data_IF_026117314489
#
_entry.id   IF_026117314489
#
_cell.length_a   1.000
_cell.length_b   1.000
_cell.length_c   1.000
_cell.angle_alpha   90.00
_cell.angle_beta   90.00
_cell.angle_gamma   90.00
#
_symmetry.space_group_name_H-M   'P 1'
#
loop_
_entity.id
_entity.type
_entity.pdbx_description
1 polymer ?
#
# COMPACT_ATOMS: atom_id res chain seq x y z
N UNK A 1 49.00 36.39 5.00
CA UNK A 1 48.01 35.24 5.64
C UNK A 1 46.37 35.01 4.77
N UNK A 2 46.15 34.87 4.19
CA UNK A 2 45.02 34.48 3.22
C UNK A 2 44.24 33.80 4.27
N UNK A 3 43.57 34.39 5.03
CA UNK A 3 42.08 33.56 5.65
C UNK A 3 41.15 32.87 5.06
N UNK A 4 41.56 31.20 4.27
CA UNK A 4 40.27 30.97 3.42
C UNK A 4 38.86 31.15 4.78
N UNK A 5 37.76 31.21 3.35
CA UNK A 5 36.56 31.41 4.71
C UNK A 5 36.12 30.05 4.57
N UNK A 6 35.48 29.78 5.92
CA UNK A 6 34.87 28.44 6.21
C UNK A 6 34.08 28.09 5.10
N UNK A 7 34.16 27.27 4.40
CA UNK A 7 32.92 26.27 3.76
C UNK A 7 31.88 26.02 4.51
N UNK A 8 30.98 26.41 3.65
CA UNK A 8 29.21 26.12 4.39
C UNK A 8 28.97 25.25 4.32
N UNK A 9 28.46 24.76 5.69
CA UNK A 9 28.24 22.81 5.93
C UNK A 9 27.45 22.77 4.70
N UNK A 10 28.12 21.20 4.74
CA UNK A 10 27.39 20.55 3.38
C UNK A 10 26.00 20.16 3.90
N UNK A 11 25.45 20.03 2.84
CA UNK A 11 23.94 19.99 3.06
C UNK A 11 23.50 18.72 1.76
N UNK A 12 23.52 17.51 2.72
CA UNK A 12 23.07 16.42 2.33
C UNK A 12 21.77 15.79 1.63
N UNK A 13 21.12 16.73 1.49
CA UNK A 13 19.75 16.66 0.98
C UNK A 13 20.08 17.46 -0.29
N UNK A 14 20.42 18.84 -0.74
CA UNK A 14 20.66 18.79 -1.71
C UNK A 14 22.17 18.52 -2.85
N UNK A 15 22.71 17.87 -1.36
CA UNK A 15 23.94 16.83 -2.46
C UNK A 15 23.34 15.70 -2.81
N UNK A 16 22.45 14.79 -2.82
CA UNK A 16 21.99 13.74 -2.79
C UNK A 16 21.04 14.28 -4.54
N UNK A 17 20.25 15.19 -4.38
CA UNK A 17 19.90 16.03 -5.73
C UNK A 17 20.87 15.89 -7.18
N UNK A 18 21.94 16.79 -6.77
CA UNK A 18 23.13 16.85 -7.55
C UNK A 18 23.92 15.35 -7.80
N UNK A 19 23.54 14.57 -6.68
CA UNK A 19 23.72 12.94 -7.18
C UNK A 19 23.07 12.31 -8.22
N UNK A 20 22.10 12.66 -7.74
CA UNK A 20 20.82 12.12 -8.95
C UNK A 20 20.77 12.61 -9.90
N UNK A 21 20.87 13.72 -10.00
CA UNK A 21 20.90 14.58 -11.46
C UNK A 21 22.21 14.29 -12.23
N UNK A 22 23.35 13.55 -11.61
CA UNK A 22 24.76 13.12 -12.52
C UNK A 22 24.63 12.30 -12.97
N UNK A 23 24.04 10.70 -12.10
CA UNK A 23 23.48 9.83 -12.22
C UNK A 23 22.66 9.74 -13.71
N UNK A 24 21.37 10.49 -13.77
CA UNK A 24 20.75 10.02 -14.53
C UNK A 24 20.86 10.88 -15.71
N UNK A 25 22.00 12.13 -15.94
CA UNK A 25 22.24 13.04 -17.30
C UNK A 25 23.15 11.82 -18.18
N UNK A 26 23.61 12.25 -19.00
CA UNK A 26 24.48 12.21 -20.17
C UNK A 26 26.38 11.61 -19.63
N UNK A 27 26.87 10.35 -19.73
CA UNK A 27 27.64 10.31 -19.27
C UNK A 27 27.81 10.17 -17.47
N UNK A 28 26.66 9.78 -16.90
CA UNK A 28 26.08 8.88 -15.72
C UNK A 28 25.96 7.53 -16.15
N UNK A 29 25.63 6.97 -15.10
CA UNK A 29 25.24 5.59 -15.25
C UNK A 29 23.93 5.18 -16.11
N UNK A 30 23.90 4.19 -16.80
CA UNK A 30 23.37 3.72 -18.08
C UNK A 30 21.98 2.56 -17.36
N UNK A 31 22.15 2.10 -16.10
CA UNK A 31 21.16 1.52 -15.80
C UNK A 31 20.34 2.55 -14.87
N UNK A 32 20.42 3.68 -14.48
CA UNK A 32 19.45 4.65 -13.83
C UNK A 32 19.28 5.73 -14.97
N UNK A 33 19.94 5.52 -16.12
CA UNK A 33 19.42 6.35 -17.04
C UNK A 33 17.86 5.69 -18.10
N UNK A 34 18.19 4.68 -17.86
CA UNK A 34 16.84 3.43 -18.36
C UNK A 34 15.79 3.13 -17.74
N UNK A 35 15.75 4.19 -16.60
CA UNK A 35 14.33 4.18 -15.52
C UNK A 35 13.04 4.90 -16.03
N UNK A 36 11.68 4.62 -15.95
CA UNK A 36 11.17 5.01 -16.12
C UNK A 36 9.93 5.20 -14.91
N UNK A 37 9.25 5.66 -15.09
CA UNK A 37 8.00 5.90 -13.67
C UNK A 37 7.72 4.48 -13.17
N UNK A 38 7.20 3.81 -14.59
CA UNK A 38 6.64 2.37 -15.15
C UNK A 38 7.75 1.23 -14.05
N UNK A 39 8.74 1.53 -14.27
CA UNK A 39 9.93 0.32 -13.81
C UNK A 39 10.36 0.83 -12.46
N UNK A 40 10.17 2.07 -11.95
CA UNK A 40 10.45 2.06 -10.55
C UNK A 40 9.29 1.52 -9.67
N UNK A 41 7.99 1.81 -9.88
CA UNK A 41 6.48 1.85 -9.00
C UNK A 41 7.05 0.34 -8.53
N UNK A 42 8.00 -0.89 -8.88
CA UNK A 42 7.98 -2.24 -8.11
C UNK A 42 8.80 -1.74 -6.71
N UNK A 43 9.85 -0.96 -7.12
CA UNK A 43 10.75 -0.78 -6.27
C UNK A 43 10.89 0.34 -4.80
N UNK A 44 9.92 1.47 -5.28
CA UNK A 44 8.77 1.88 -4.31
C UNK A 44 8.06 1.65 -3.38
N UNK A 45 7.06 -0.09 -3.90
CA UNK A 45 6.18 -0.59 -3.53
C UNK A 45 7.08 -1.59 -2.32
N UNK A 46 7.97 -2.14 -2.39
CA UNK A 46 9.17 -2.64 -1.99
C UNK A 46 9.87 -2.07 -0.51
N UNK A 47 10.27 -0.86 -0.92
CA UNK A 47 11.16 -0.12 0.38
C UNK A 47 9.61 0.21 1.26
N UNK A 48 8.47 0.99 0.56
CA UNK A 48 7.19 0.74 1.52
C UNK A 48 7.33 0.16 2.71
N UNK A 49 7.75 -1.81 1.94
CA UNK A 49 7.16 -2.59 2.62
C UNK A 49 8.37 -2.87 3.54
N UNK A 50 9.88 -2.38 3.36
CA UNK A 50 10.66 -3.07 3.81
C UNK A 50 10.93 -1.86 5.13
N UNK A 51 10.70 -0.35 5.20
CA UNK A 51 10.62 0.60 5.78
C UNK A 51 9.16 0.29 6.74
N UNK A 52 8.07 -0.93 6.67
CA UNK A 52 7.12 -0.66 7.56
C UNK A 52 7.18 -2.04 8.38
N UNK A 53 8.80 -2.36 7.63
CA UNK A 53 9.00 -4.04 8.70
C UNK A 53 10.28 -3.52 9.14
N UNK A 54 10.93 -2.83 9.13
CA UNK A 54 12.01 -2.16 9.83
C UNK A 54 11.24 -1.12 11.33
N UNK A 55 10.63 -0.16 11.17
CA UNK A 55 9.53 -0.19 12.40
C UNK A 55 8.82 -0.72 12.80
N UNK A 56 8.21 -1.96 12.57
CA UNK A 56 7.41 -2.93 13.69
C UNK A 56 8.42 -4.15 14.12
N UNK A 57 9.43 -4.42 13.69
CA UNK A 57 10.28 -5.06 14.25
C UNK A 57 11.32 -4.20 14.98
N UNK A 58 10.72 -3.07 15.37
CA UNK A 58 12.01 -2.11 16.32
C UNK A 58 13.45 -1.71 15.53
N UNK A 59 13.57 -2.18 14.14
CA UNK A 59 15.53 -1.58 13.73
C UNK A 59 15.23 -0.25 13.43
N UNK A 60 15.78 0.15 14.20
CA UNK A 60 16.28 1.25 14.20
C UNK A 60 17.74 2.23 12.93
N UNK A 61 18.31 0.84 12.27
CA UNK A 61 19.57 1.17 11.35
C UNK A 61 18.37 1.22 10.16
N UNK A 62 17.95 -0.56 10.02
CA UNK A 62 17.08 -0.45 8.80
C UNK A 62 16.35 0.67 8.46
N UNK A 63 14.93 1.61 9.52
CA UNK A 63 14.94 2.04 9.37
C UNK A 63 15.38 3.40 9.11
N UNK A 64 16.50 3.82 8.70
CA UNK A 64 16.89 5.11 8.39
C UNK A 64 17.63 4.51 7.11
N UNK A 65 17.88 3.32 6.56
CA UNK A 65 17.68 2.92 5.50
C UNK A 65 17.02 3.13 4.60
N UNK A 66 15.90 2.68 4.93
CA UNK A 66 14.55 2.48 4.21
C UNK A 66 14.22 3.67 3.87
N UNK A 67 14.24 4.57 4.39
CA UNK A 67 13.83 6.37 4.81
C UNK A 67 14.37 6.95 3.66
N UNK A 68 16.01 6.43 3.43
CA UNK A 68 17.16 7.00 2.25
C UNK A 68 16.45 6.35 0.91
N UNK A 69 15.88 4.99 1.03
CA UNK A 69 15.85 4.37 -0.38
C UNK A 69 14.78 5.24 -0.95
N UNK A 70 13.44 5.33 0.14
CA UNK A 70 12.39 6.13 -0.14
C UNK A 70 12.29 7.63 -0.45
N UNK A 71 13.34 8.47 -0.57
CA UNK A 71 13.47 9.49 -0.65
C UNK A 71 14.73 9.66 -1.81
N UNK A 72 14.95 8.36 -2.35
CA UNK A 72 15.94 8.02 -3.31
C UNK A 72 14.77 7.95 -4.81
N UNK A 73 13.69 7.05 -4.37
CA UNK A 73 12.99 7.17 -5.16
C UNK A 73 11.81 8.26 -5.54
N UNK A 74 11.72 9.28 -4.22
CA UNK A 74 11.07 10.48 -4.64
C UNK A 74 12.39 11.36 -6.20
N UNK A 75 13.41 11.07 -5.44
CA UNK A 75 14.68 11.82 -6.14
C UNK A 75 14.36 11.65 -7.70
N UNK A 76 14.51 9.72 -7.63
CA UNK A 76 14.61 9.53 -9.14
C UNK A 76 12.88 9.82 -9.71
N UNK A 77 12.06 9.62 -9.11
CA UNK A 77 10.89 10.33 -9.88
C UNK A 77 10.87 11.80 -10.52
N UNK A 78 11.34 12.62 -9.74
CA UNK A 78 11.52 14.31 -9.57
C UNK A 78 12.29 14.48 -10.95
N UNK A 79 13.51 13.65 -10.90
CA UNK A 79 14.40 13.86 -12.07
C UNK A 79 14.09 13.38 -13.06
N UNK A 80 12.91 12.27 -13.38
CA UNK A 80 13.01 11.55 -14.67
C UNK A 80 11.67 13.15 -15.03
N UNK A 81 10.82 13.71 -13.96
CA UNK A 81 9.54 14.48 -14.50
C UNK A 81 10.08 15.51 -14.92
N UNK A 82 11.30 15.97 -14.99
CA UNK A 82 11.78 17.59 -14.99
C UNK A 82 12.18 17.16 -16.57
N UNK A 83 12.19 16.13 -17.34
CA UNK A 83 12.56 15.74 -18.78
C UNK A 83 11.35 15.56 -19.43
N UNK A 84 10.08 16.33 -19.23
CA UNK A 84 8.65 15.87 -19.39
C UNK A 84 8.63 17.22 -19.96
N UNK A 85 7.88 16.94 -21.80
CA UNK A 85 8.01 17.92 -22.60
C UNK A 85 7.10 18.84 -22.28
N UNK A 86 5.76 18.44 -21.86
CA UNK A 86 3.82 19.03 -21.73
C UNK A 86 4.17 20.08 -20.27
N UNK A 87 4.86 18.91 -18.95
CA UNK A 87 4.31 19.22 -17.62
C UNK A 87 5.71 19.15 -16.54
N UNK A 88 6.34 19.90 -16.99
CA UNK A 88 7.84 19.51 -16.07
C UNK A 88 7.89 19.92 -14.64
N UNK A 89 8.22 19.18 -13.78
CA UNK A 89 8.69 19.59 -12.53
C UNK A 89 9.85 19.11 -12.22
N UNK A 90 10.36 19.32 -10.57
CA UNK A 90 11.66 19.31 -10.21
C UNK A 90 11.26 18.50 -8.91
N UNK A 91 12.18 18.15 -8.00
CA UNK A 91 11.92 17.73 -6.20
C UNK A 91 11.93 19.00 -5.52
N UNK A 92 12.46 20.58 -6.30
CA UNK A 92 12.20 21.58 -5.37
C UNK A 92 10.58 21.83 -5.29
N UNK A 93 9.92 21.71 -6.72
CA UNK A 93 8.79 21.81 -6.79
C UNK A 93 8.07 21.09 -5.61
N UNK A 94 8.34 19.15 -5.72
CA UNK A 94 7.50 18.18 -5.09
C UNK A 94 7.56 19.03 -3.33
N UNK A 95 8.99 19.57 -3.07
CA UNK A 95 9.26 20.30 -1.42
C UNK A 95 8.35 21.67 -1.35
N UNK A 96 8.46 22.36 -2.58
CA UNK A 96 6.97 23.46 -2.19
C UNK A 96 6.04 23.27 -2.09
N UNK A 97 5.48 22.18 -2.98
CA UNK A 97 3.64 22.22 -3.02
C UNK A 97 3.97 20.79 -1.44
N UNK A 98 4.35 20.26 -1.19
CA UNK A 98 4.54 19.42 0.30
C UNK A 98 4.64 20.68 1.69
N UNK A 99 5.03 21.57 1.07
CA UNK A 99 5.19 22.86 2.52
C UNK A 99 3.99 23.55 2.35
N UNK A 100 3.65 23.81 1.07
CA UNK A 100 2.46 24.99 0.95
C UNK A 100 0.87 24.26 1.64
N UNK A 101 1.27 22.60 1.04
CA UNK A 101 0.05 21.82 1.66
C UNK A 101 -0.53 21.83 2.97
N UNK A 102 1.09 21.64 3.66
CA UNK A 102 1.41 21.25 5.27
C UNK A 102 0.67 22.55 6.25
N UNK A 103 1.38 23.44 5.49
CA UNK A 103 1.35 25.01 5.71
C UNK A 103 -0.32 25.12 5.63
N UNK A 104 -1.00 24.93 4.85
CA UNK A 104 -2.47 25.17 4.56
C UNK A 104 -3.14 24.26 5.70
N UNK A 105 -3.15 23.13 5.84
CA UNK A 105 -3.51 22.34 6.73
C UNK A 105 -3.68 22.03 8.02
N UNK A 106 -2.32 23.39 8.59
CA UNK A 106 -2.49 23.15 9.63
C UNK A 106 -1.86 24.62 10.52
N UNK A 107 -3.91 25.71 10.30
CA UNK A 107 -3.65 26.49 10.58
C UNK A 107 -3.28 26.80 11.81
N UNK A 108 -3.79 26.14 12.74
CA UNK A 108 -3.44 25.90 14.51
C UNK A 108 -2.26 26.18 14.66
N UNK A 109 -1.25 25.82 13.65
CA UNK A 109 0.38 26.08 13.74
C UNK A 109 1.13 27.47 12.87
N UNK A 110 0.57 27.22 11.66
CA UNK A 110 0.98 28.49 10.72
C UNK A 110 0.22 29.79 10.75
N UNK A 111 -0.75 29.89 11.49
CA UNK A 111 -1.59 31.48 11.25
C UNK A 111 -1.56 31.48 13.23
N UNK A 112 -1.95 32.99 12.88
CA UNK A 112 -1.97 33.62 13.84
C UNK A 112 -4.06 33.45 14.13
N UNK A 113 -4.35 32.51 14.23
CA UNK A 113 -5.96 32.70 14.29
C UNK A 113 -6.09 31.81 15.49
N UNK A 114 -6.99 32.19 16.28
CA UNK A 114 -7.38 31.60 17.67
C UNK A 114 -8.13 30.30 17.77
N UNK A 115 -7.74 29.70 17.05
CA UNK A 115 -7.83 28.18 17.10
C UNK A 115 -7.48 27.46 18.33
N UNK A 116 -8.46 27.74 19.47
CA UNK A 116 -7.77 27.37 20.93
C UNK A 116 -7.57 26.16 20.68
N UNK A 117 -5.81 25.98 21.07
CA UNK A 117 -4.67 24.60 21.65
C UNK A 117 -5.82 23.83 22.11
N UNK A 118 -7.14 24.13 23.48
CA UNK A 118 -7.73 23.69 24.65
C UNK A 118 -8.69 22.62 23.57
N UNK A 119 -8.60 22.59 22.13
CA UNK A 119 -10.35 21.73 21.70
C UNK A 119 -9.91 20.77 21.63
N UNK A 120 -8.90 19.98 21.65
CA UNK A 120 -8.22 18.75 21.98
C UNK A 120 -7.98 17.94 20.54
N UNK A 121 -7.24 16.42 20.75
CA UNK A 121 -6.90 15.88 19.20
C UNK A 121 -8.13 15.75 17.97
N UNK A 122 -9.13 15.54 18.57
CA UNK A 122 -10.42 15.11 17.78
C UNK A 122 -11.19 16.04 17.19
N UNK A 123 -10.85 17.99 17.63
CA UNK A 123 -10.99 18.73 17.27
C UNK A 123 -10.05 19.05 15.69
N UNK A 124 -8.96 18.88 15.92
CA UNK A 124 -7.30 19.25 15.34
C UNK A 124 -7.91 17.90 13.79
N UNK A 125 -8.22 16.72 14.61
CA UNK A 125 -8.73 15.97 13.32
C UNK A 125 -9.38 16.60 12.50
N UNK A 126 -10.98 16.63 13.09
CA UNK A 126 -12.06 17.37 12.66
C UNK A 126 -11.37 18.34 11.45
N UNK A 127 -10.95 19.43 11.77
CA UNK A 127 -11.24 20.56 11.17
C UNK A 127 -9.74 20.08 9.85
N UNK A 128 -8.58 19.25 9.64
CA UNK A 128 -7.86 18.63 9.21
C UNK A 128 -9.00 17.60 7.94
N UNK A 129 -9.45 16.97 7.92
CA UNK A 129 -10.36 16.62 7.57
C UNK A 129 -11.37 17.16 6.62
N UNK A 130 -12.41 18.39 7.16
CA UNK A 130 -12.92 19.29 6.42
C UNK A 130 -11.81 20.48 5.21
N UNK A 131 -10.65 20.65 5.51
CA UNK A 131 -9.89 21.46 5.05
C UNK A 131 -9.49 20.22 3.66
N UNK A 132 -9.41 19.28 3.85
CA UNK A 132 -9.14 18.30 2.73
C UNK A 132 -10.35 17.28 2.24
N UNK A 133 -11.74 18.03 2.07
CA UNK A 133 -12.53 17.82 1.71
C UNK A 133 -13.00 19.08 0.92
N UNK A 134 -12.90 20.51 1.64
CA UNK A 134 -12.73 21.49 0.80
C UNK A 134 -12.34 21.21 -0.58
N UNK A 135 -10.50 20.98 -0.23
CA UNK A 135 -9.77 20.82 -1.43
C UNK A 135 -9.54 19.69 -2.55
N UNK A 136 -10.67 18.96 -1.70
CA UNK A 136 -10.70 17.67 -2.69
C UNK A 136 -12.58 17.78 -2.87
N UNK A 137 -12.74 18.37 -4.04
CA UNK A 137 -14.07 18.61 -5.48
C UNK A 137 -14.54 16.92 -6.16
N UNK A 138 -14.23 15.94 -5.27
CA UNK A 138 -14.33 14.63 -5.62
C UNK A 138 -15.79 14.22 -6.29
N UNK A 139 -15.55 13.64 -7.57
CA UNK A 139 -17.34 12.95 -7.69
C UNK A 139 -17.63 11.65 -7.42
N UNK A 140 -16.97 11.11 -6.47
CA UNK A 140 -17.16 10.01 -5.78
C UNK A 140 -16.64 10.01 -5.00
N UNK A 141 -17.35 9.38 -3.71
CA UNK A 141 -16.69 9.00 -2.14
C UNK A 141 -15.32 8.05 -2.29
N UNK A 142 -15.12 6.94 -3.70
CA UNK A 142 -14.33 5.82 -3.72
C UNK A 142 -12.40 6.81 -3.93
N UNK A 143 -12.77 7.99 -4.88
CA UNK A 143 -11.87 8.40 -5.62
C UNK A 143 -10.34 8.86 -5.35
N UNK A 144 -9.40 8.66 -5.01
CA UNK A 144 -8.28 8.55 -4.56
C UNK A 144 -8.12 8.28 -3.81
N UNK A 145 -8.78 6.17 -3.43
CA UNK A 145 -8.27 4.97 -2.90
C UNK A 145 -7.54 4.14 -4.08
N UNK A 146 -6.10 4.17 -3.83
CA UNK A 146 -5.15 3.71 -4.85
C UNK A 146 -5.85 2.13 -4.84
N UNK A 147 -5.26 1.66 -5.85
CA UNK A 147 -5.62 0.41 -5.89
C UNK A 147 -5.08 -0.66 -5.71
N UNK A 148 -3.41 -0.23 -5.83
CA UNK A 148 -2.58 -0.93 -5.43
C UNK A 148 -2.36 -1.12 -3.84
N UNK A 149 -2.90 -0.82 -2.47
CA UNK A 149 -3.07 -1.21 -1.35
C UNK A 149 -3.33 -2.26 -0.85
N UNK A 150 -3.09 -2.83 0.08
CA UNK A 150 -3.18 -3.91 0.71
C UNK A 150 -4.91 -4.25 0.66
N UNK A 151 -5.48 -5.32 0.50
CA UNK A 151 -6.70 -5.72 0.59
C UNK A 151 -7.25 -5.36 1.98
N UNK A 152 -6.99 -5.75 2.90
CA UNK A 152 -7.91 -5.07 4.40
C UNK A 152 -7.26 -3.62 4.33
N UNK A 153 -6.01 -2.64 4.32
CA UNK A 153 -6.16 -1.40 4.17
C UNK A 153 -7.06 -0.85 3.23
N UNK A 154 -6.93 -1.27 1.99
CA UNK A 154 -8.00 -1.13 1.20
C UNK A 154 -9.67 -0.94 1.41
N UNK A 155 -9.87 -2.03 2.18
CA UNK A 155 -11.56 -2.42 2.42
C UNK A 155 -11.47 -1.16 3.52
N UNK A 156 -11.19 -1.57 4.21
CA UNK A 156 -11.33 -0.36 5.62
C UNK A 156 -11.15 1.14 5.07
N UNK A 157 -10.59 1.52 4.41
CA UNK A 157 -10.36 2.79 3.62
C UNK A 157 -11.75 3.03 2.99
N UNK A 158 -12.36 2.22 2.39
CA UNK A 158 -13.37 2.33 1.45
C UNK A 158 -14.84 2.06 2.62
N UNK A 159 -14.89 1.26 3.77
CA UNK A 159 -15.48 1.14 4.20
C UNK A 159 -15.59 2.58 5.15
N UNK A 160 -14.65 3.22 5.89
CA UNK A 160 -14.52 4.18 6.46
C UNK A 160 -15.26 5.43 5.56
N UNK A 161 -14.96 5.57 4.22
CA UNK A 161 -15.35 6.45 3.45
C UNK A 161 -16.85 6.54 3.21
N UNK A 162 -17.34 5.42 2.82
CA UNK A 162 -18.55 4.75 3.05
C UNK A 162 -19.50 5.71 4.20
N UNK A 163 -19.02 5.08 5.32
CA UNK A 163 -19.85 5.52 6.56
C UNK A 163 -19.98 6.87 6.81
N UNK A 164 -18.80 7.35 6.75
CA UNK A 164 -18.91 9.15 6.74
C UNK A 164 -19.62 9.78 5.34
N UNK A 165 -19.45 9.34 4.33
CA UNK A 165 -20.68 9.48 3.68
C UNK A 165 -22.39 9.45 3.57
N UNK A 166 -22.65 8.47 4.56
CA UNK A 166 -24.28 8.26 4.78
C UNK A 166 -24.33 6.90 3.93
N UNK A 167 -23.50 6.39 3.02
CA UNK A 167 -24.09 4.83 2.31
C UNK A 167 -23.44 4.21 2.73
N UNK A 168 -23.31 3.66 3.61
CA UNK A 168 -22.46 2.76 4.49
C UNK A 168 -23.32 1.78 4.27
N UNK A 169 -24.80 1.83 4.64
CA UNK A 169 -25.59 0.63 4.20
C UNK A 169 -25.38 -0.25 2.95
N UNK A 170 -24.46 0.59 1.78
CA UNK A 170 -24.72 -0.45 0.63
C UNK A 170 -23.09 -1.32 0.47
N UNK A 171 -22.97 -1.14 1.76
CA UNK A 171 -21.71 -1.84 2.17
C UNK A 171 -22.14 -3.37 3.51
N UNK A 172 -23.05 -3.01 3.65
CA UNK A 172 -23.73 -4.04 5.19
C UNK A 172 -24.66 -4.82 4.10
N UNK A 173 -24.16 -6.09 3.31
CA UNK A 173 -24.23 -7.28 2.42
C UNK A 173 -25.25 -8.06 3.24
N UNK A 174 -26.75 -7.62 3.38
CA UNK A 174 -27.76 -8.59 4.01
C UNK A 174 -27.84 -9.59 3.22
N UNK A 175 -27.12 -10.75 3.30
CA UNK A 175 -27.54 -12.34 2.56
C UNK A 175 -27.46 -12.96 3.68
N UNK A 176 -28.19 -14.17 3.84
CA UNK A 176 -28.76 -14.91 5.09
C UNK A 176 -27.22 -15.23 5.51
N UNK A 177 -27.23 -15.63 7.16
CA UNK A 177 -26.53 -16.27 7.62
C UNK A 177 -26.31 -17.85 7.77
N UNK A 178 -25.92 -18.03 6.39
CA UNK A 178 -25.20 -19.43 6.27
C UNK A 178 -24.20 -19.83 7.50
N UNK A 179 -24.45 -20.54 8.21
CA UNK A 179 -22.98 -21.05 8.89
C UNK A 179 -21.98 -21.17 7.78
N UNK A 180 -20.64 -20.81 8.26
CA UNK A 180 -19.32 -21.30 7.51
C UNK A 180 -19.49 -22.93 6.92
N UNK A 181 -19.42 -23.00 5.83
CA UNK A 181 -19.30 -24.30 5.47
C UNK A 181 -18.64 -25.23 5.73
N UNK A 182 -18.44 -26.41 6.55
CA UNK A 182 -17.44 -26.97 7.14
C UNK A 182 -16.74 -27.46 6.64
N UNK A 183 -15.58 -27.21 7.32
CA UNK A 183 -14.02 -27.67 6.80
C UNK A 183 -14.33 -29.03 6.12
N UNK A 184 -14.59 -29.33 4.88
CA UNK A 184 -13.88 -31.08 4.79
C UNK A 184 -12.21 -31.41 5.22
N UNK A 185 -12.77 -32.03 6.13
CA UNK A 185 -11.34 -32.92 6.68
C UNK A 185 -10.40 -33.61 5.37
N UNK A 186 -9.45 -32.38 4.97
CA UNK A 186 -8.75 -33.21 3.89
C UNK A 186 -7.49 -34.03 5.11
N UNK A 187 -7.71 -35.44 4.34
CA UNK A 187 -6.88 -36.51 4.87
C UNK A 187 -5.60 -36.41 4.28
N UNK A 188 -4.17 -35.86 5.46
CA UNK A 188 -3.03 -36.06 4.35
C UNK A 188 -2.67 -36.94 3.59
N UNK A 189 -2.60 -36.92 2.44
CA UNK A 189 -2.17 -37.60 1.09
C UNK A 189 -2.19 -38.00 -0.36
N UNK A 190 -3.47 -36.82 -0.77
CA UNK A 190 -4.04 -37.01 -1.69
C UNK A 190 -3.46 -35.92 -2.65
N UNK A 191 -2.49 -36.43 -3.36
CA UNK A 191 -1.62 -35.33 -4.59
C UNK A 191 -2.91 -34.96 -5.57
N UNK A 192 -3.28 -33.65 -5.91
CA UNK A 192 -3.54 -33.17 -7.19
C UNK A 192 -2.66 -33.60 -8.82
N UNK A 193 -3.43 -34.08 -9.48
CA UNK A 193 -2.99 -34.50 -10.86
C UNK A 193 -2.63 -33.70 -11.93
N UNK A 194 -1.51 -33.47 -12.23
CA UNK A 194 -1.10 -32.49 -12.79
C UNK A 194 -1.47 -32.13 -14.07
N UNK A 195 -1.90 -30.99 -14.50
CA UNK A 195 -2.19 -30.59 -15.80
C UNK A 195 -1.14 -30.65 -16.71
N UNK A 196 -1.03 -31.63 -17.76
CA UNK A 196 -0.55 -31.79 -19.17
C UNK A 196 -0.68 -30.79 -19.90
N UNK A 197 0.00 -30.53 -21.29
CA UNK A 197 -0.12 -29.63 -22.59
C UNK A 197 -0.66 -30.38 -23.56
N UNK A 198 -1.42 -29.89 -24.47
CA UNK A 198 -1.60 -29.20 -26.02
C UNK A 198 -1.97 -30.46 -26.64
N UNK A 199 -2.87 -29.99 -27.31
CA UNK A 199 -3.06 -29.08 -28.69
C UNK A 199 -3.97 -30.09 -29.78
N UNK A 200 -4.43 -29.10 -30.47
CA UNK A 200 -5.47 -29.20 -31.89
C UNK A 200 -6.05 -30.03 -32.13
N UNK A 201 -7.37 -29.30 -32.97
CA UNK A 201 -8.28 -30.54 -34.00
C UNK A 201 -9.59 -29.81 -34.63
N UNK A 202 -9.68 -29.76 -35.23
CA UNK A 202 -10.79 -29.12 -36.48
C UNK A 202 -11.69 -30.57 -37.29
N UNK A 203 -12.78 -30.10 -37.81
CA UNK A 203 -13.81 -29.24 -38.00
C UNK A 203 -14.81 -29.70 -38.31
N UNK A 204 -16.05 -29.14 -37.39
CA UNK A 204 -17.78 -29.35 -38.18
C UNK A 204 -18.40 -30.07 -37.14
N UNK A 205 -20.01 -28.88 -37.28
CA UNK A 205 -21.24 -29.54 -37.42
C UNK A 205 -22.22 -29.37 -36.50
N UNK A 206 -23.44 -28.64 -36.61
CA UNK A 206 -24.34 -28.23 -35.77
C UNK A 206 -25.81 -29.35 -35.91
N UNK A 207 -25.85 -29.29 -34.19
CA UNK A 207 -27.71 -29.80 -34.14
C UNK A 207 -27.45 -29.50 -32.51
N UNK A 208 -28.52 -28.96 -32.08
CA UNK A 208 -29.08 -28.88 -30.55
C UNK A 208 -29.14 -30.48 -29.80
N UNK A 209 -28.83 -30.12 -28.76
CA UNK A 209 -28.33 -31.34 -27.72
C UNK A 209 -28.31 -30.46 -26.25
N UNK A 210 -29.15 -30.67 -25.46
CA UNK A 210 -29.79 -30.20 -24.03
C UNK A 210 -28.42 -31.14 -22.98
N UNK A 211 -28.02 -30.43 -22.25
CA UNK A 211 -26.84 -30.95 -20.80
C UNK A 211 -25.22 -30.45 -21.38
N UNK A 212 -24.54 -29.90 -20.86
CA UNK A 212 -23.01 -30.10 -20.32
C UNK A 212 -22.78 -28.16 -19.54
N UNK A 213 -22.88 -28.23 -18.12
CA UNK A 213 -22.12 -28.70 -17.27
C UNK A 213 -21.16 -28.87 -16.38
N UNK A 214 -20.51 -27.54 -17.60
CA UNK A 214 -19.22 -27.08 -16.61
C UNK A 214 -19.74 -25.67 -15.76
N UNK A 215 -19.38 -26.65 -14.54
CA UNK A 215 -19.56 -26.38 -13.39
C UNK A 215 -18.60 -25.43 -12.38
N UNK A 216 -18.47 -24.41 -12.80
CA UNK A 216 -17.99 -23.03 -12.22
C UNK A 216 -18.31 -22.50 -11.12
N UNK A 217 -19.77 -22.70 -10.94
CA UNK A 217 -20.79 -21.65 -10.28
C UNK A 217 -19.95 -21.95 -8.56
N UNK A 218 -19.36 -22.94 -8.43
CA UNK A 218 -20.12 -23.79 -6.78
C UNK A 218 -18.12 -22.15 -6.20
N UNK A 219 -17.53 -22.23 -6.26
CA UNK A 219 -16.20 -21.46 -6.19
C UNK A 219 -16.84 -20.64 -6.39
N UNK A 220 -17.30 -19.59 -7.01
CA UNK A 220 -17.81 -17.88 -7.09
C UNK A 220 -18.48 -18.01 -6.02
N UNK A 221 -19.61 -18.84 -5.53
CA UNK A 221 -20.43 -18.70 -4.27
C UNK A 221 -19.45 -18.42 -2.66
N UNK A 222 -18.81 -19.85 -2.68
CA UNK A 222 -17.78 -19.97 -1.84
C UNK A 222 -16.62 -18.57 -1.48
N UNK A 223 -16.13 -18.58 -2.56
CA UNK A 223 -15.18 -17.27 -2.49
C UNK A 223 -15.80 -16.11 -2.32
N UNK A 224 -16.92 -15.67 -2.46
CA UNK A 224 -17.97 -14.48 -1.85
C UNK A 224 -18.64 -14.69 -0.61
N UNK A 225 -18.36 -15.72 -0.07
CA UNK A 225 -18.73 -16.00 1.25
C UNK A 225 -17.71 -15.41 1.93
N UNK A 226 -16.49 -16.25 1.87
CA UNK A 226 -15.35 -15.77 2.49
C UNK A 226 -14.72 -14.14 2.01
N UNK A 227 -15.24 -13.95 1.63
CA UNK A 227 -14.90 -12.26 0.81
C UNK A 227 -15.89 -11.29 1.96
N UNK A 228 -17.41 -11.66 1.94
CA UNK A 228 -17.95 -11.25 2.97
C UNK A 228 -17.48 -10.84 4.64
N UNK A 229 -17.50 -12.39 4.62
CA UNK A 229 -16.66 -12.70 6.04
C UNK A 229 -15.44 -11.45 6.44
N UNK A 230 -14.82 -11.48 5.38
CA UNK A 230 -13.11 -10.89 5.61
C UNK A 230 -13.52 -9.31 5.90
N UNK A 231 -14.80 -9.07 5.02
CA UNK A 231 -14.85 -7.34 5.09
C UNK A 231 -15.57 -7.30 6.53
N UNK A 232 -16.32 -8.21 7.08
CA UNK A 232 -17.17 -8.12 8.33
C UNK A 232 -15.88 -8.29 9.64
N UNK A 233 -15.24 -8.63 9.33
CA UNK A 233 -13.40 -8.82 10.22
C UNK A 233 -12.92 -7.03 10.19
N UNK A 234 -12.85 -7.11 8.91
CA UNK A 234 -12.51 -5.53 8.91
C UNK A 234 -13.09 -4.57 9.30
N UNK A 235 -14.67 -4.42 9.25
CA UNK A 235 -15.26 -3.42 9.82
C UNK A 235 -15.47 -3.74 11.30
N UNK A 236 -15.17 -4.69 12.27
CA UNK A 236 -15.40 -5.16 13.46
C UNK A 236 -14.09 -4.00 13.71
N UNK A 237 -12.87 -5.12 13.32
CA UNK A 237 -11.42 -3.91 13.53
C UNK A 237 -11.60 -2.42 13.29
N UNK A 238 -11.81 -1.70 12.14
CA UNK A 238 -12.06 -0.25 12.04
C UNK A 238 -12.89 -0.33 13.54
N UNK A 239 -14.49 -0.52 13.65
CA UNK A 239 -14.96 -0.08 15.09
C UNK A 239 -14.15 -0.02 16.52
N UNK A 240 -13.28 -0.96 16.40
CA UNK A 240 -12.52 -1.34 17.58
C UNK A 240 -11.09 -0.36 17.42
N UNK A 241 -11.10 0.53 16.49
CA UNK A 241 -9.99 1.54 16.15
C UNK A 241 -8.44 0.71 15.79
N UNK A 242 -8.54 -0.59 15.23
CA UNK A 242 -7.39 -1.39 14.96
C UNK A 242 -7.33 -1.46 13.29
N UNK A 243 -6.39 -1.49 13.08
CA UNK A 243 -5.53 -1.53 11.46
C UNK A 243 -5.64 -2.94 11.15
N UNK A 244 -6.75 -3.11 10.34
CA UNK A 244 -6.44 -4.80 9.92
C UNK A 244 -5.92 -5.21 9.31
N UNK A 245 -4.90 -4.24 8.32
CA UNK A 245 -3.27 -4.68 7.32
C UNK A 245 -2.49 -5.11 8.59
N UNK A 246 -2.47 -4.51 9.51
CA UNK A 246 -0.99 -4.54 10.24
C UNK A 246 -1.49 -5.47 11.85
N UNK A 247 -2.70 -5.78 12.01
CA UNK A 247 -3.24 -6.61 13.15
C UNK A 247 -2.85 -7.86 11.45
N UNK A 248 -3.25 -8.13 10.96
CA UNK A 248 -2.84 -9.18 9.81
C UNK A 248 -1.48 -9.78 10.04
N UNK A 249 -1.31 -8.58 9.18
CA UNK A 249 0.86 -8.38 9.57
C UNK A 249 1.85 -9.33 10.69
N UNK A 250 1.03 -8.77 11.84
CA UNK A 250 1.68 -8.67 13.09
C UNK A 250 1.50 -10.24 13.82
N UNK A 251 0.19 -10.66 13.09
CA UNK A 251 -0.35 -12.00 13.53
C UNK A 251 0.50 -13.16 12.82
N UNK A 252 1.04 -12.76 11.46
CA UNK A 252 1.70 -13.60 10.50
C UNK A 252 3.35 -13.83 10.64
N UNK A 253 3.77 -12.76 11.30
CA UNK A 253 4.76 -12.72 12.30
C UNK A 253 5.23 -13.92 13.09
N UNK A 254 3.51 -13.76 13.81
CA UNK A 254 3.51 -14.96 15.11
C UNK A 254 3.50 -16.00 14.69
N UNK A 255 2.90 -16.93 13.56
CA UNK A 255 2.95 -17.80 12.64
C UNK A 255 4.21 -18.35 11.90
N UNK A 256 4.95 -17.32 11.96
CA UNK A 256 6.45 -17.03 11.31
C UNK A 256 7.21 -17.75 12.54
N UNK A 257 7.51 -17.27 13.38
CA UNK A 257 7.91 -17.16 14.48
C UNK A 257 7.68 -18.82 15.03
N UNK A 258 6.72 -19.30 15.23
CA UNK A 258 6.48 -20.43 15.24
C UNK A 258 6.80 -21.33 14.89
N UNK A 259 7.05 -21.21 13.32
CA UNK A 259 6.77 -22.59 12.55
C UNK A 259 8.94 -22.67 12.60
N UNK A 260 9.63 -21.26 12.55
CA UNK A 260 11.10 -21.58 12.72
C UNK A 260 11.60 -22.16 14.13
N UNK A 261 11.24 -22.37 15.21
CA UNK A 261 11.12 -22.37 16.34
C UNK A 261 10.77 -23.69 16.10
N UNK A 262 9.91 -24.16 15.78
CA UNK A 262 9.25 -25.56 15.54
C UNK A 262 10.56 -26.71 14.53
N UNK A 263 11.22 -25.95 13.54
CA UNK A 263 11.81 -26.46 12.01
C UNK A 263 13.30 -26.55 13.47
N UNK A 264 13.49 -25.09 14.26
CA UNK A 264 15.29 -24.90 14.75
C UNK A 264 15.46 -26.67 15.89
N UNK A 265 13.89 -26.76 16.80
CA UNK A 265 13.83 -27.80 17.75
C UNK A 265 13.74 -29.43 17.07
N UNK A 266 13.05 -29.44 15.70
CA UNK A 266 13.20 -30.60 14.69
C UNK A 266 14.52 -31.06 14.34
N UNK A 267 15.28 -29.97 14.39
CA UNK A 267 16.86 -30.04 14.07
C UNK A 267 18.04 -30.44 15.13
N UNK A 268 17.77 -30.08 15.76
CA UNK A 268 18.73 -30.12 17.09
C UNK A 268 18.90 -31.86 17.25
N UNK A 269 20.14 -32.29 17.38
CA UNK A 269 20.84 -33.17 17.45
C UNK A 269 20.50 -34.17 18.56
N UNK A 270 19.43 -35.35 18.49
CA UNK A 270 18.80 -36.32 19.91
C UNK A 270 20.55 -36.99 20.03
N UNK A 271 20.68 -36.43 21.41
CA UNK A 271 21.56 -37.13 22.70
C UNK A 271 21.29 -38.49 22.56
#
# INVERSE_FOLDING_TARGET
MTTSEPSSPVDPLRESVAVMDRLYSPGGCPWDREQTHETLVRYLLEEAHELAEAIETGDRAGMREELGDLLLQVLFHARIASEDPVDPFTVDDVAADLVAKLVRRHPHVFADTAVATGDGHAALYAQWDQIKQQEKQRESVLEGIPLAQGALARAQKVLSRAERAGVGAVTSGSGPTTEPPSVPTLAPGEARPGRGAASSGTVGGAAAGDQDENRTAPVDATERAYGRELLDVVRRAQADGVDAETALRGALREVERAIVATETSASAPRG
#
